data_IF_485388402677
#
_entry.id   IF_485388402677
#
_cell.length_a   1.000
_cell.length_b   1.000
_cell.length_c   1.000
_cell.angle_alpha   90.00
_cell.angle_beta   90.00
_cell.angle_gamma   90.00
#
_symmetry.space_group_name_H-M   'P 1'
#
loop_
_entity.id
_entity.type
_entity.pdbx_description
1 polymer ?
#
# COMPACT_ATOMS: atom_id res chain seq x y z
N UNK A 1 -26.80 -21.32 -15.11
CA UNK A 1 -27.57 -20.30 -13.87
C UNK A 1 -27.49 -21.43 -12.55
N UNK A 2 -26.97 -21.12 -11.55
CA UNK A 2 -27.25 -22.42 -10.20
C UNK A 2 -27.93 -21.62 -9.53
N UNK A 3 -29.09 -22.06 -9.18
CA UNK A 3 -30.11 -21.52 -8.20
C UNK A 3 -29.96 -22.23 -6.90
N UNK A 4 -30.54 -21.28 -5.76
CA UNK A 4 -30.20 -21.60 -4.56
C UNK A 4 -31.96 -20.98 -4.47
N UNK A 5 -32.12 -21.60 -3.25
CA UNK A 5 -33.22 -22.16 -2.35
C UNK A 5 -33.30 -21.42 -0.82
N UNK A 6 -34.01 -20.73 -0.64
CA UNK A 6 -34.01 -20.18 0.86
C UNK A 6 -35.43 -20.46 1.18
N UNK A 7 -36.39 -20.79 2.17
CA UNK A 7 -37.25 -20.78 2.70
C UNK A 7 -37.50 -20.71 4.41
N UNK A 8 -38.49 -20.02 5.15
CA UNK A 8 -38.68 -19.26 6.00
C UNK A 8 -40.33 -19.02 6.40
N UNK A 9 -40.38 -18.32 7.51
CA UNK A 9 -41.39 -17.68 8.09
C UNK A 9 -40.95 -16.37 7.87
N UNK A 10 -39.78 -15.93 8.55
CA UNK A 10 -39.30 -14.29 8.67
C UNK A 10 -40.07 -13.64 8.97
N UNK A 11 -40.59 -13.69 10.42
CA UNK A 11 -41.43 -12.94 11.16
C UNK A 11 -40.77 -11.36 11.31
N UNK A 12 -39.43 -11.43 11.83
CA UNK A 12 -38.92 -10.54 12.33
C UNK A 12 -37.52 -10.78 11.58
N UNK A 13 -37.31 -9.79 10.66
CA UNK A 13 -35.94 -9.46 9.28
C UNK A 13 -34.83 -9.33 10.56
N UNK A 14 -34.11 -10.23 11.16
CA UNK A 14 -32.85 -9.80 12.08
C UNK A 14 -31.21 -9.88 11.57
N UNK A 15 -30.32 -9.26 11.56
CA UNK A 15 -29.12 -9.60 11.20
C UNK A 15 -28.68 -11.10 10.79
N UNK A 16 -29.38 -12.12 11.58
CA UNK A 16 -29.04 -13.34 11.36
C UNK A 16 -29.89 -14.13 10.08
N UNK A 17 -30.80 -13.51 10.07
CA UNK A 17 -31.05 -13.93 8.16
C UNK A 17 -30.59 -12.75 7.15
N UNK A 18 -30.06 -11.84 6.78
CA UNK A 18 -30.07 -10.80 6.09
C UNK A 18 -28.25 -11.79 5.87
N UNK A 19 -27.49 -12.39 6.71
CA UNK A 19 -26.44 -13.25 6.78
C UNK A 19 -26.76 -14.24 6.20
N UNK A 20 -27.76 -15.23 6.35
CA UNK A 20 -28.12 -16.27 5.85
C UNK A 20 -28.34 -15.78 4.62
N UNK A 21 -29.14 -14.97 3.89
CA UNK A 21 -29.74 -14.91 2.63
C UNK A 21 -28.65 -13.98 1.87
N UNK A 22 -27.12 -13.75 2.47
CA UNK A 22 -25.89 -13.48 1.81
C UNK A 22 -25.12 -14.76 1.33
N UNK A 23 -25.48 -15.63 2.25
CA UNK A 23 -24.36 -17.07 1.86
C UNK A 23 -25.31 -17.31 1.25
N UNK A 24 -26.49 -17.83 0.90
CA UNK A 24 -26.96 -18.43 0.26
C UNK A 24 -26.76 -17.73 -0.85
N UNK A 25 -27.55 -16.17 -1.63
CA UNK A 25 -26.45 -15.44 -2.68
C UNK A 25 -25.19 -16.18 -3.48
N UNK A 26 -24.24 -16.16 -1.95
CA UNK A 26 -22.73 -16.40 -2.64
C UNK A 26 -22.93 -17.77 -3.20
N UNK A 27 -23.61 -18.91 -2.87
CA UNK A 27 -23.44 -19.93 -3.07
C UNK A 27 -23.99 -20.63 -4.41
N UNK A 28 -24.84 -19.30 -5.24
CA UNK A 28 -25.22 -19.53 -6.87
C UNK A 28 -25.58 -18.31 -7.34
N UNK A 29 -26.08 -18.21 -8.63
CA UNK A 29 -25.89 -17.25 -9.76
C UNK A 29 -27.40 -16.27 -9.37
N UNK A 30 -28.52 -17.10 -8.40
CA UNK A 30 -29.98 -16.70 -8.42
C UNK A 30 -30.52 -17.16 -7.53
N UNK A 31 -30.71 -16.30 -6.29
CA UNK A 31 -31.13 -16.81 -5.05
C UNK A 31 -33.07 -16.65 -5.02
N UNK A 32 -33.30 -17.51 -4.90
CA UNK A 32 -34.99 -17.27 -4.87
C UNK A 32 -35.44 -17.93 -2.99
N UNK A 33 -36.23 -16.80 -2.33
CA UNK A 33 -37.07 -16.72 -1.27
C UNK A 33 -38.39 -17.37 -1.08
N UNK A 34 -38.76 -18.34 -0.57
CA UNK A 34 -39.89 -18.38 -0.45
C UNK A 34 -40.27 -18.21 0.61
N UNK A 35 -41.34 -17.45 1.00
CA UNK A 35 -41.93 -16.85 2.43
C UNK A 35 -43.09 -17.79 2.74
N UNK A 36 -42.83 -18.52 4.08
CA UNK A 36 -44.32 -19.44 4.18
C UNK A 36 -45.57 -18.62 4.79
N UNK A 37 -46.50 -18.90 3.62
CA UNK A 37 -47.94 -18.35 3.96
C UNK A 37 -48.75 -18.63 5.55
N UNK A 38 -49.37 -17.51 5.62
CA UNK A 38 -50.04 -17.57 6.95
C UNK A 38 -50.87 -18.81 7.30
N UNK A 39 -51.29 -19.63 6.17
CA UNK A 39 -51.58 -21.11 5.88
C UNK A 39 -50.66 -22.51 6.56
N UNK A 40 -49.59 -22.01 6.25
CA UNK A 40 -48.65 -22.93 6.34
C UNK A 40 -47.75 -22.75 8.45
N UNK A 41 -48.13 -21.71 8.59
CA UNK A 41 -47.09 -20.87 9.64
C UNK A 41 -47.84 -19.59 10.12
N UNK A 42 -48.56 -19.52 11.01
CA UNK A 42 -49.32 -18.40 11.92
C UNK A 42 -48.40 -18.05 13.05
N UNK A 43 -47.62 -16.84 12.60
CA UNK A 43 -46.95 -15.72 13.49
C UNK A 43 -46.73 -14.82 13.54
N UNK A 44 -47.82 -13.64 13.69
CA UNK A 44 -48.23 -12.50 14.14
C UNK A 44 -47.95 -11.82 13.19
N UNK A 45 -47.25 -11.48 12.19
CA UNK A 45 -47.25 -10.31 11.11
C UNK A 45 -47.53 -11.08 9.52
N UNK A 46 -48.04 -10.36 8.80
CA UNK A 46 -48.74 -10.89 8.10
C UNK A 46 -47.39 -11.28 6.24
N UNK A 47 -48.11 -12.10 5.92
CA UNK A 47 -47.50 -12.90 5.32
C UNK A 47 -46.70 -12.00 4.20
N UNK A 48 -47.59 -11.10 3.61
CA UNK A 48 -47.25 -9.33 2.78
C UNK A 48 -46.36 -8.37 3.51
N UNK A 49 -46.26 -8.90 4.14
CA UNK A 49 -45.10 -7.55 5.30
C UNK A 49 -43.80 -8.56 5.60
N UNK A 50 -43.97 -9.73 5.64
CA UNK A 50 -42.72 -10.44 5.93
C UNK A 50 -41.88 -10.43 4.28
N UNK A 51 -43.07 -10.74 3.29
CA UNK A 51 -42.52 -10.66 1.78
C UNK A 51 -42.23 -9.29 1.13
N UNK A 52 -42.43 -8.28 1.66
CA UNK A 52 -42.26 -7.17 1.33
C UNK A 52 -40.39 -6.89 2.21
N UNK A 53 -40.17 -7.29 3.35
CA UNK A 53 -39.26 -7.24 4.30
C UNK A 53 -38.10 -7.87 3.46
N UNK A 54 -38.43 -9.10 2.62
CA UNK A 54 -37.47 -10.06 1.96
C UNK A 54 -36.73 -9.22 0.55
N UNK A 55 -38.10 -8.67 0.07
CA UNK A 55 -38.17 -7.86 -1.02
C UNK A 55 -37.27 -6.51 -1.30
N UNK A 56 -37.38 -5.73 0.10
CA UNK A 56 -36.14 -4.86 0.38
C UNK A 56 -34.83 -5.58 0.66
N UNK A 57 -34.69 -6.46 0.77
CA UNK A 57 -32.77 -6.99 0.82
C UNK A 57 -32.00 -6.95 -0.93
N UNK A 58 -30.93 -6.18 -0.58
CA UNK A 58 -30.35 -6.45 -1.84
C UNK A 58 -29.57 -8.02 -2.18
N UNK A 59 -29.42 -8.79 -1.38
CA UNK A 59 -29.52 -10.28 -1.81
C UNK A 59 -30.25 -10.98 -2.68
N UNK A 60 -31.68 -10.76 -2.52
CA UNK A 60 -32.61 -11.57 -3.18
C UNK A 60 -32.59 -10.91 -4.56
N UNK A 61 -32.57 -12.03 -5.52
CA UNK A 61 -33.22 -11.88 -6.99
C UNK A 61 -34.75 -12.12 -7.44
N UNK A 62 -35.30 -12.92 -6.48
CA UNK A 62 -37.10 -13.48 -6.38
C UNK A 62 -37.55 -13.74 -4.91
N UNK A 63 -38.72 -13.56 -5.12
CA UNK A 63 -39.23 -14.24 -3.94
C UNK A 63 -40.49 -14.13 -3.97
N UNK A 64 -41.62 -14.90 -3.33
CA UNK A 64 -42.67 -15.55 -3.20
C UNK A 64 -43.70 -15.54 -2.12
N UNK A 65 -44.47 -15.94 -1.56
CA UNK A 65 -45.56 -16.63 -0.92
C UNK A 65 -45.28 -18.18 -1.39
N UNK A 66 -44.53 -18.72 -0.11
CA UNK A 66 -45.22 -20.22 -0.45
C UNK A 66 -45.80 -20.81 0.19
N UNK A 67 -46.64 -21.10 -0.59
CA UNK A 67 -48.51 -21.35 -0.46
C UNK A 67 -48.10 -23.40 0.21
N UNK A 68 -47.17 -23.60 -0.55
CA UNK A 68 -47.05 -24.89 -0.72
C UNK A 68 -45.98 -25.84 0.56
N UNK A 69 -45.99 -27.19 0.78
CA UNK A 69 -44.59 -27.37 1.24
C UNK A 69 -43.04 -27.20 0.77
N UNK A 70 -42.39 -27.16 1.59
CA UNK A 70 -40.77 -26.56 0.71
C UNK A 70 -40.67 -27.92 0.00
N UNK A 71 -40.20 -28.96 0.23
CA UNK A 71 -40.90 -30.34 -0.05
C UNK A 71 -41.22 -30.72 -1.85
N UNK A 72 -42.59 -29.99 -1.30
CA UNK A 72 -43.35 -30.08 -3.00
C UNK A 72 -42.48 -28.68 -3.92
N UNK A 73 -42.02 -27.69 -3.27
CA UNK A 73 -42.03 -26.63 -4.20
C UNK A 73 -40.33 -27.69 -5.12
N UNK A 74 -39.57 -27.98 -4.19
CA UNK A 74 -38.06 -28.10 -4.15
C UNK A 74 -37.75 -29.50 -5.13
N UNK A 75 -38.76 -30.58 -4.88
CA UNK A 75 -39.19 -31.28 -6.06
C UNK A 75 -39.48 -31.55 -7.75
N UNK A 76 -40.38 -29.80 -7.91
CA UNK A 76 -40.89 -29.46 -8.44
C UNK A 76 -39.74 -28.48 -9.62
N UNK A 77 -39.10 -27.41 -8.81
CA UNK A 77 -38.65 -26.67 -9.19
C UNK A 77 -37.30 -27.19 -9.09
N UNK A 78 -36.72 -28.40 -8.20
CA UNK A 78 -35.25 -28.53 -8.25
C UNK A 78 -34.04 -27.60 -8.58
N UNK A 79 -34.32 -26.60 -7.29
CA UNK A 79 -32.62 -25.69 -6.76
C UNK A 79 -31.46 -26.72 -6.71
N UNK A 80 -30.28 -26.21 -7.17
CA UNK A 80 -29.02 -26.32 -7.05
C UNK A 80 -28.84 -26.62 -5.57
N UNK A 81 -29.25 -25.50 -5.04
CA UNK A 81 -28.59 -25.70 -3.59
C UNK A 81 -30.04 -25.15 -2.67
N UNK A 82 -30.21 -25.74 -1.79
CA UNK A 82 -30.95 -25.35 -0.55
C UNK A 82 -30.18 -25.27 0.79
N UNK A 83 -30.76 -23.69 1.18
CA UNK A 83 -29.34 -23.22 2.44
C UNK A 83 -30.84 -23.09 3.15
N UNK A 84 -30.56 -23.93 5.20
CA UNK A 84 -30.63 -23.60 5.81
C UNK A 84 -30.12 -22.78 7.21
N UNK A 85 -31.35 -22.34 8.53
CA UNK A 85 -30.30 -21.98 9.33
C UNK A 85 -30.03 -23.41 10.47
N UNK A 86 -28.08 -22.77 10.69
CA UNK A 86 -27.52 -23.51 11.06
C UNK A 86 -28.17 -25.15 12.21
N UNK A 87 -29.66 -24.05 13.23
CA UNK A 87 -29.97 -24.83 14.24
C UNK A 87 -31.17 -25.68 13.14
N UNK A 88 -30.92 -26.22 12.14
CA UNK A 88 -31.77 -27.25 11.53
C UNK A 88 -30.79 -28.46 11.12
N UNK A 89 -29.34 -28.10 11.36
CA UNK A 89 -28.51 -29.30 10.49
C UNK A 89 -28.96 -30.76 11.59
N UNK A 90 -28.94 -30.83 12.75
CA UNK A 90 -29.25 -31.84 13.07
C UNK A 90 -30.38 -32.13 13.51
N UNK A 91 -31.24 -31.63 12.68
CA UNK A 91 -32.59 -31.73 12.60
C UNK A 91 -33.42 -32.94 11.42
N UNK A 92 -34.46 -33.84 11.37
CA UNK A 92 -34.62 -34.32 10.22
C UNK A 92 -35.21 -33.49 9.13
N UNK A 93 -34.56 -33.83 8.11
CA UNK A 93 -34.81 -32.59 7.11
C UNK A 93 -35.23 -33.94 5.96
N UNK A 94 -36.91 -33.35 5.35
CA UNK A 94 -37.59 -34.81 4.47
C UNK A 94 -37.06 -33.85 2.99
N UNK A 95 -36.59 -32.65 2.51
CA UNK A 95 -36.20 -32.32 1.44
C UNK A 95 -35.00 -32.99 1.04
N UNK A 96 -33.85 -33.68 1.86
CA UNK A 96 -32.44 -33.66 2.11
C UNK A 96 -32.60 -34.72 0.84
N UNK A 97 -33.70 -36.34 0.89
CA UNK A 97 -33.40 -37.28 -0.54
C UNK A 97 -33.89 -36.66 -1.79
N UNK A 98 -34.73 -35.95 -1.40
CA UNK A 98 -35.31 -35.33 -2.77
C UNK A 98 -34.32 -34.90 -3.84
N UNK A 99 -33.52 -33.73 -2.66
CA UNK A 99 -32.76 -32.76 -3.45
C UNK A 99 -30.77 -33.54 -3.60
N UNK A 100 -31.13 -34.72 -3.22
CA UNK A 100 -29.77 -35.57 -3.48
C UNK A 100 -30.24 -36.19 -4.77
N UNK A 101 -31.20 -36.90 -4.87
CA UNK A 101 -31.57 -37.17 -6.18
C UNK A 101 -31.29 -37.06 -7.61
N UNK A 102 -31.35 -35.28 -7.27
CA UNK A 102 -31.09 -35.10 -8.60
C UNK A 102 -29.75 -33.75 -8.66
N UNK A 103 -29.09 -34.43 -7.57
CA UNK A 103 -27.30 -33.82 -7.48
C UNK A 103 -27.81 -32.33 -6.92
N UNK A 104 -28.40 -32.18 -6.27
CA UNK A 104 -28.35 -30.59 -5.17
C UNK A 104 -28.33 -31.28 -4.10
N UNK A 105 -27.54 -29.60 -3.64
CA UNK A 105 -27.35 -29.67 -2.13
C UNK A 105 -27.99 -28.83 -0.98
N UNK A 106 -27.53 -29.51 -0.24
CA UNK A 106 -28.73 -28.44 1.35
C UNK A 106 -27.44 -28.35 2.33
N UNK A 107 -27.71 -27.18 2.44
CA UNK A 107 -26.53 -26.41 3.02
C UNK A 107 -26.78 -25.42 4.26
N UNK A 108 -26.28 -25.44 5.51
CA UNK A 108 -26.31 -25.26 6.61
C UNK A 108 -25.84 -24.17 7.30
N UNK A 109 -26.30 -22.95 7.45
CA UNK A 109 -25.04 -21.84 8.04
C UNK A 109 -26.05 -21.03 9.13
N UNK A 110 -25.25 -20.41 9.96
CA UNK A 110 -25.55 -19.25 11.13
C UNK A 110 -25.16 -18.25 10.79
N UNK A 111 -24.58 -17.74 9.51
CA UNK A 111 -24.66 -16.44 8.63
C UNK A 111 -23.04 -15.99 9.62
N UNK A 112 -21.99 -16.78 9.07
CA UNK A 112 -20.95 -16.16 10.36
C UNK A 112 -20.21 -14.87 9.49
N UNK A 113 -19.70 -14.05 10.73
CA UNK A 113 -19.13 -12.52 10.17
C UNK A 113 -17.98 -12.28 9.29
N UNK A 114 -17.23 -13.27 9.24
CA UNK A 114 -16.19 -13.52 8.29
C UNK A 114 -16.42 -12.60 7.26
N UNK A 115 -17.74 -12.54 6.31
CA UNK A 115 -17.93 -12.41 4.61
C UNK A 115 -18.45 -10.63 5.22
N UNK A 116 -19.28 -10.00 5.51
CA UNK A 116 -19.33 -8.74 5.63
C UNK A 116 -17.99 -7.94 5.43
N UNK A 117 -17.27 -8.55 6.04
CA UNK A 117 -15.92 -7.82 6.31
C UNK A 117 -14.87 -7.23 4.77
N UNK A 118 -15.06 -8.84 3.78
CA UNK A 118 -14.76 -8.12 2.40
C UNK A 118 -14.64 -7.06 1.36
N UNK A 119 -15.84 -6.75 1.56
CA UNK A 119 -16.95 -5.96 1.03
C UNK A 119 -16.29 -4.29 1.55
N UNK A 120 -16.31 -4.41 2.82
CA UNK A 120 -16.02 -3.11 3.81
C UNK A 120 -14.20 -2.88 3.25
N UNK A 121 -13.70 -4.19 3.31
CA UNK A 121 -12.15 -4.31 3.62
C UNK A 121 -11.72 -3.54 2.10
N UNK A 122 -12.45 -3.92 1.00
CA UNK A 122 -11.95 -3.33 -0.38
C UNK A 122 -12.26 -1.92 -0.21
N UNK A 123 -13.25 -1.68 0.32
CA UNK A 123 -13.93 -0.78 0.35
C UNK A 123 -12.64 0.89 1.16
N UNK A 124 -11.95 0.41 2.67
CA UNK A 124 -11.00 0.72 3.20
C UNK A 124 -9.70 0.60 2.72
N UNK A 125 -9.11 -0.23 1.74
CA UNK A 125 -8.04 0.20 1.13
C UNK A 125 -7.82 0.74 -0.02
N UNK A 126 -9.01 1.23 -0.72
CA UNK A 126 -9.55 1.61 -1.78
C UNK A 126 -10.29 3.91 -1.75
N UNK A 127 -10.71 3.82 -0.50
CA UNK A 127 -10.99 4.69 -0.19
C UNK A 127 -10.09 6.10 -0.22
N UNK A 128 -9.91 6.86 -1.12
CA UNK A 128 -9.45 7.71 -1.33
C UNK A 128 -9.63 9.41 -1.17
N UNK A 129 -10.23 9.79 0.38
CA UNK A 129 -10.56 10.78 0.84
C UNK A 129 -9.40 11.86 1.50
N UNK A 130 -8.69 12.12 0.84
CA UNK A 130 -7.53 13.16 1.20
C UNK A 130 -7.99 14.41 1.58
N UNK A 131 -7.21 15.37 2.79
CA UNK A 131 -7.37 16.77 2.40
C UNK A 131 -6.06 17.27 2.73
N UNK A 132 -5.50 18.12 1.88
CA UNK A 132 -3.82 18.49 2.13
C UNK A 132 -4.68 19.82 3.25
N UNK A 133 -3.99 20.33 3.84
CA UNK A 133 -3.63 22.06 4.51
C UNK A 133 -2.46 22.58 3.50
N UNK A 134 -2.99 23.44 2.43
CA UNK A 134 -2.16 24.30 1.64
C UNK A 134 -1.18 25.08 2.28
N UNK A 135 -0.79 25.67 3.49
CA UNK A 135 -0.16 25.87 4.67
C UNK A 135 0.59 27.51 3.74
N UNK A 136 -0.66 28.10 3.46
CA UNK A 136 -0.20 29.89 3.06
C UNK A 136 0.44 30.15 3.62
N UNK A 137 1.15 30.30 4.87
CA UNK A 137 1.96 30.84 5.58
C UNK A 137 3.72 30.83 5.08
N UNK A 138 3.99 28.93 4.42
CA UNK A 138 4.75 28.93 4.31
C UNK A 138 4.88 29.84 2.91
N UNK A 139 4.17 29.67 1.79
CA UNK A 139 3.94 30.02 0.26
C UNK A 139 4.17 31.44 0.48
N UNK A 140 3.95 32.24 1.81
CA UNK A 140 4.29 33.70 1.61
C UNK A 140 5.47 34.02 1.94
N UNK A 141 6.10 33.37 3.00
CA UNK A 141 7.23 33.51 3.37
C UNK A 141 8.63 33.46 2.39
N UNK A 142 8.09 32.42 1.75
CA UNK A 142 9.71 31.87 0.37
C UNK A 142 9.06 32.57 -0.90
N UNK A 143 7.91 33.58 -1.06
CA UNK A 143 7.51 33.92 -2.00
C UNK A 143 7.18 33.30 -3.73
N UNK A 144 6.80 32.48 -3.69
CA UNK A 144 6.46 31.28 -4.50
C UNK A 144 4.22 31.09 -4.50
N UNK A 145 4.22 30.34 -5.59
CA UNK A 145 2.17 30.39 -5.32
C UNK A 145 1.98 29.52 -6.36
N UNK A 146 1.31 28.76 -6.12
CA UNK A 146 0.69 27.59 -6.37
C UNK A 146 0.42 27.33 -7.97
N UNK A 147 0.52 28.57 -9.02
CA UNK A 147 0.86 28.32 -10.28
C UNK A 147 2.05 28.15 -10.92
N UNK A 148 3.30 28.52 -9.55
CA UNK A 148 4.92 28.07 -10.06
C UNK A 148 5.09 26.97 -10.05
N UNK A 149 4.41 26.28 -9.03
CA UNK A 149 4.17 24.70 -8.33
C UNK A 149 3.93 23.48 -9.37
N UNK A 150 2.94 24.13 -10.27
CA UNK A 150 2.38 23.53 -11.57
C UNK A 150 3.30 23.61 -12.12
N UNK A 151 4.08 24.72 -13.01
CA UNK A 151 4.66 24.11 -13.96
C UNK A 151 5.74 23.68 -13.39
N UNK A 152 6.56 23.77 -12.27
CA UNK A 152 7.39 23.05 -11.76
C UNK A 152 6.98 21.27 -12.15
N UNK A 153 5.78 21.06 -11.45
CA UNK A 153 5.56 19.80 -11.75
C UNK A 153 5.29 18.86 -13.28
N UNK A 154 4.91 20.32 -14.00
CA UNK A 154 4.77 19.76 -15.06
C UNK A 154 6.22 19.41 -15.95
N UNK A 155 6.97 19.77 -15.72
CA UNK A 155 8.96 19.56 -16.31
C UNK A 155 9.14 18.75 -15.90
N UNK A 156 8.73 17.70 -15.06
CA UNK A 156 8.82 16.59 -14.65
C UNK A 156 9.22 15.71 -15.82
N UNK A 157 8.20 15.34 -16.74
CA UNK A 157 8.44 14.63 -17.77
C UNK A 157 9.73 14.99 -19.01
N UNK A 158 10.63 15.86 -18.35
CA UNK A 158 11.74 16.14 -19.42
C UNK A 158 13.00 15.35 -18.41
N UNK A 159 12.90 14.91 -17.42
CA UNK A 159 13.52 14.24 -16.93
C UNK A 159 14.03 12.84 -17.19
N UNK A 160 15.04 12.62 -17.16
CA UNK A 160 15.54 10.79 -17.04
C UNK A 160 16.25 10.91 -15.51
N UNK A 161 15.62 9.62 -15.12
CA UNK A 161 16.11 9.87 -13.88
C UNK A 161 17.13 7.94 -13.38
N UNK A 162 17.63 8.14 -12.81
CA UNK A 162 17.93 6.73 -12.35
C UNK A 162 17.63 6.16 -10.93
N UNK A 163 16.75 5.42 -10.73
CA UNK A 163 16.33 5.23 -9.05
C UNK A 163 18.01 3.47 -8.52
N UNK A 164 18.15 3.66 -7.60
CA UNK A 164 19.05 2.23 -7.13
C UNK A 164 19.32 2.48 -6.15
N UNK A 165 19.09 0.97 -5.47
CA UNK A 165 18.90 1.12 -3.85
C UNK A 165 18.61 -0.92 -3.93
N UNK A 166 17.47 -1.17 -2.57
CA UNK A 166 17.56 -1.94 -2.06
C UNK A 166 15.79 -2.37 -3.03
N UNK A 167 15.23 -3.69 -3.43
CA UNK A 167 13.99 -3.62 -3.78
C UNK A 167 13.38 -4.24 -2.80
N UNK A 168 11.85 -4.47 -2.45
CA UNK A 168 11.37 -4.67 -1.46
C UNK A 168 9.78 -5.71 -2.24
N UNK A 169 9.21 -6.32 -1.66
CA UNK A 169 7.87 -6.79 -1.65
C UNK A 169 7.39 -6.79 -0.66
N UNK A 170 6.03 -5.93 -0.35
CA UNK A 170 5.60 -6.03 1.04
C UNK A 170 3.98 -6.39 0.27
N UNK A 171 3.98 -7.37 1.26
CA UNK A 171 2.62 -8.48 1.81
C UNK A 171 1.70 -8.04 2.70
N UNK A 172 0.44 -7.76 2.75
CA UNK A 172 -0.49 -7.53 3.07
C UNK A 172 -1.24 -8.70 3.14
N UNK A 173 -1.52 -8.86 4.26
CA UNK A 173 -2.09 -10.58 4.71
C UNK A 173 -3.06 -9.86 5.77
N UNK A 174 -4.55 -9.41 5.14
CA UNK A 174 -5.73 -9.28 5.98
C UNK A 174 -6.51 -10.89 6.58
N UNK A 175 -6.49 -10.96 8.11
CA UNK A 175 -7.24 -11.99 8.49
C UNK A 175 -8.05 -11.44 9.77
N UNK A 176 -8.97 -12.33 9.57
CA UNK A 176 -10.11 -12.66 10.65
C UNK A 176 -9.52 -13.03 12.22
N UNK A 177 -9.79 -12.35 13.63
CA UNK A 177 -9.33 -12.86 14.76
C UNK A 177 -9.85 -14.17 14.96
N UNK A 178 -9.93 -15.16 15.40
CA UNK A 178 -10.36 -16.23 15.67
C UNK A 178 -10.44 -16.59 17.04
N UNK A 179 -9.20 -15.96 18.27
CA UNK A 179 -9.32 -16.03 19.35
C UNK A 179 -8.02 -15.96 20.03
N UNK A 180 -8.01 -16.57 21.47
CA UNK A 180 -6.56 -17.22 21.47
C UNK A 180 -6.46 -18.46 21.33
N UNK A 181 -5.20 -18.88 21.08
CA UNK A 181 -4.84 -20.23 21.11
C UNK A 181 -5.10 -20.67 22.39
N UNK A 182 -5.74 -22.59 22.22
CA UNK A 182 -5.51 -23.26 23.97
C UNK A 182 -4.40 -23.91 23.85
N UNK A 183 -3.42 -24.07 23.16
CA UNK A 183 -1.92 -24.69 23.09
C UNK A 183 -1.22 -23.87 23.68
N UNK A 184 -1.66 -22.60 23.03
CA UNK A 184 -0.31 -21.71 23.29
C UNK A 184 -0.96 -20.52 23.52
N UNK A 185 -0.61 -19.22 24.22
CA UNK A 185 -0.98 -17.81 24.59
C UNK A 185 -0.53 -17.08 23.10
N UNK A 186 -1.32 -17.75 22.25
CA UNK A 186 -0.80 -16.59 21.01
C UNK A 186 -2.68 -16.33 20.56
N UNK A 187 -2.39 -15.49 19.42
CA UNK A 187 -3.60 -15.29 18.88
C UNK A 187 -3.51 -16.11 17.68
N UNK A 188 -4.44 -16.80 17.47
CA UNK A 188 -5.52 -17.62 16.35
C UNK A 188 -5.68 -16.68 15.39
N UNK A 189 -5.43 -16.58 14.04
CA UNK A 189 -6.05 -15.67 12.97
C UNK A 189 -6.56 -16.55 11.58
N UNK A 190 -7.60 -16.22 11.01
CA UNK A 190 -7.73 -16.70 9.70
C UNK A 190 -7.18 -15.62 8.53
N UNK A 191 -6.78 -16.36 7.49
CA UNK A 191 -6.24 -14.87 6.06
C UNK A 191 -7.89 -15.24 5.19
N UNK A 192 -7.80 -13.83 5.13
CA UNK A 192 -9.07 -13.45 4.08
C UNK A 192 -8.37 -12.97 2.98
N UNK A 193 -7.52 -12.57 2.82
CA UNK A 193 -7.00 -12.06 1.16
C UNK A 193 -5.76 -11.80 1.79
N UNK A 194 -5.22 -11.57 0.50
CA UNK A 194 -3.45 -10.98 0.37
C UNK A 194 -3.62 -9.61 -0.73
N UNK A 195 -2.82 -9.20 -0.54
CA UNK A 195 -2.34 -7.94 -1.36
C UNK A 195 -0.97 -7.72 -1.15
N UNK A 196 -0.35 -7.74 -2.64
CA UNK A 196 1.17 -7.55 -2.45
C UNK A 196 1.19 -6.26 -3.37
N UNK A 197 2.60 -5.35 -2.79
CA UNK A 197 3.01 -4.33 -3.24
C UNK A 197 4.18 -3.84 -3.72
N UNK A 198 4.87 -3.31 -4.56
CA UNK A 198 5.95 -2.72 -4.55
C UNK A 198 6.51 -1.99 -3.64
N UNK A 199 7.74 -2.03 -2.64
CA UNK A 199 8.09 -1.53 -1.64
C UNK A 199 9.58 -1.01 -1.87
N UNK A 200 10.67 -0.71 -1.36
CA UNK A 200 11.76 -0.31 -1.49
C UNK A 200 12.40 0.81 -2.54
N UNK A 201 13.53 0.51 -2.80
CA UNK A 201 13.77 1.17 -4.51
C UNK A 201 12.75 1.29 -5.50
N UNK A 202 12.29 0.34 -5.64
CA UNK A 202 11.62 0.00 -6.50
C UNK A 202 9.88 1.02 -6.39
N UNK A 203 9.67 1.56 -5.42
CA UNK A 203 8.40 2.32 -5.19
C UNK A 203 8.78 3.81 -5.62
N UNK A 204 10.22 3.93 -5.52
CA UNK A 204 10.85 5.47 -5.80
C UNK A 204 10.95 5.27 -7.11
N UNK A 205 11.45 4.51 -7.90
CA UNK A 205 11.32 4.63 -9.43
C UNK A 205 9.49 4.37 -9.60
N UNK A 206 9.02 4.07 -8.95
CA UNK A 206 7.56 3.99 -9.43
C UNK A 206 6.80 5.42 -9.70
N UNK A 207 7.25 6.05 -8.17
CA UNK A 207 6.38 7.60 -8.23
C UNK A 207 7.12 8.13 -9.16
N UNK A 208 8.73 8.43 -9.50
CA UNK A 208 9.48 9.18 -10.36
C UNK A 208 8.45 8.71 -11.70
N UNK A 209 8.53 7.64 -12.30
CA UNK A 209 7.75 7.03 -13.36
C UNK A 209 6.12 7.77 -13.68
N UNK A 210 5.29 7.76 -12.35
CA UNK A 210 3.81 8.24 -12.23
C UNK A 210 3.68 9.89 -12.36
N UNK A 211 5.05 10.15 -11.94
CA UNK A 211 4.93 11.63 -11.54
C UNK A 211 5.33 12.60 -13.42
N UNK A 212 5.31 11.03 -14.22
CA UNK A 212 5.53 11.87 -15.58
C UNK A 212 7.59 11.36 -15.92
N UNK A 213 8.13 11.27 -14.93
CA UNK A 213 9.98 10.88 -16.00
C UNK A 213 10.11 9.65 -16.70
N UNK A 214 11.24 9.72 -17.58
CA UNK A 214 11.68 8.82 -17.89
C UNK A 214 12.77 7.78 -16.61
N UNK A 215 12.42 6.26 -16.81
CA UNK A 215 13.07 5.86 -15.45
C UNK A 215 13.62 4.62 -15.93
N UNK A 216 14.67 4.49 -15.44
CA UNK A 216 16.19 3.54 -15.32
C UNK A 216 16.03 3.00 -13.38
N UNK A 217 15.62 1.59 -13.04
CA UNK A 217 15.94 0.95 -12.01
C UNK A 217 17.05 0.04 -11.95
N UNK A 218 17.76 0.24 -11.08
CA UNK A 218 19.20 -0.08 -10.57
C UNK A 218 18.95 -1.37 -9.41
N UNK A 219 19.10 -2.94 -9.48
CA UNK A 219 18.94 -3.31 -8.21
C UNK A 219 19.32 -4.48 -8.61
N UNK A 220 19.53 -5.45 -7.23
CA UNK A 220 19.63 -7.34 -7.17
C UNK A 220 18.42 -7.56 -6.42
N UNK A 221 17.97 -8.55 -6.70
CA UNK A 221 16.90 -9.43 -6.40
C UNK A 221 17.39 -10.96 -6.32
N UNK A 222 16.39 -11.82 -5.75
CA UNK A 222 17.01 -13.68 -5.70
C UNK A 222 16.22 -13.95 -7.19
N UNK A 223 16.19 -15.64 -7.38
CA UNK A 223 15.76 -15.93 -8.24
C UNK A 223 14.57 -16.70 -7.80
N UNK A 224 13.68 -15.97 -7.92
CA UNK A 224 12.18 -16.10 -7.26
C UNK A 224 11.23 -15.53 -7.86
N UNK A 225 9.94 -15.60 -7.60
CA UNK A 225 8.23 -14.83 -8.45
C UNK A 225 8.57 -14.22 -7.79
N UNK A 226 8.53 -13.44 -6.90
CA UNK A 226 8.99 -12.10 -6.19
C UNK A 226 9.69 -10.79 -7.25
N UNK A 227 11.23 -11.48 -7.49
CA UNK A 227 11.33 -10.74 -8.38
C UNK A 227 10.95 -10.86 -9.69
N UNK A 228 10.32 -11.60 -10.13
CA UNK A 228 9.36 -11.40 -11.31
C UNK A 228 8.33 -10.94 -11.36
N UNK A 229 7.14 -10.43 -10.07
CA UNK A 229 6.08 -9.93 -9.86
C UNK A 229 6.79 -8.05 -9.82
N UNK A 230 8.48 -7.77 -8.95
CA UNK A 230 9.22 -6.39 -8.81
C UNK A 230 8.83 -6.18 -10.53
N UNK A 231 9.64 -7.07 -11.47
CA UNK A 231 10.18 -6.93 -12.61
C UNK A 231 9.01 -6.51 -13.73
N UNK A 232 7.37 -7.20 -14.05
CA UNK A 232 6.69 -7.22 -13.99
C UNK A 232 5.75 -5.52 -13.91
N UNK A 233 5.30 -5.64 -12.50
CA UNK A 233 5.00 -4.15 -12.23
C UNK A 233 5.63 -2.88 -12.63
N UNK A 234 7.26 -3.04 -12.48
CA UNK A 234 7.98 -1.29 -13.32
C UNK A 234 7.67 -1.74 -14.81
N UNK A 235 8.13 -2.78 -15.68
CA UNK A 235 7.45 -2.85 -16.91
C UNK A 235 5.85 -2.35 -17.38
N UNK A 236 5.75 -2.72 -16.41
CA UNK A 236 3.94 -1.83 -16.71
C UNK A 236 3.67 -0.59 -16.68
N UNK A 237 4.80 -0.21 -16.24
CA UNK A 237 4.44 1.52 -15.70
C UNK A 237 5.82 2.62 -16.93
N UNK A 238 6.61 1.47 -17.73
CA UNK A 238 7.16 1.85 -18.92
C UNK A 238 8.65 2.16 -18.34
N UNK A 239 9.06 1.37 -17.18
CA UNK A 239 10.03 1.98 -16.55
C UNK A 239 11.48 0.54 -17.38
N UNK A 240 12.63 1.34 -17.16
CA UNK A 240 13.70 0.64 -17.82
C UNK A 240 14.36 -0.45 -16.73
N UNK A 241 13.84 -1.72 -16.83
CA UNK A 241 14.53 -2.49 -15.63
C UNK A 241 15.74 -3.02 -15.58
N UNK A 242 16.88 -2.74 -14.74
CA UNK A 242 17.99 -3.38 -14.42
C UNK A 242 18.01 -4.18 -13.27
N UNK A 243 17.31 -5.36 -13.37
CA UNK A 243 17.06 -6.75 -12.04
C UNK A 243 18.09 -7.91 -12.46
N UNK A 244 19.42 -7.21 -11.63
CA UNK A 244 20.18 -8.78 -11.87
C UNK A 244 19.52 -9.63 -10.73
N UNK A 245 20.05 -11.03 -10.87
CA UNK A 245 19.81 -11.45 -10.15
C UNK A 245 20.98 -12.29 -9.40
N UNK A 246 20.81 -12.52 -7.73
CA UNK A 246 22.47 -13.17 -6.63
C UNK A 246 21.50 -14.40 -6.26
N UNK A 247 21.73 -15.63 -6.71
CA UNK A 247 20.88 -16.35 -6.26
C UNK A 247 21.42 -16.77 -4.69
N UNK A 248 22.16 -16.24 -3.95
CA UNK A 248 22.81 -16.20 -2.47
C UNK A 248 21.89 -15.86 -2.11
N UNK A 249 20.62 -14.58 -2.05
CA UNK A 249 19.45 -14.16 -1.71
C UNK A 249 18.61 -14.42 -1.90
N UNK A 250 17.18 -14.67 -1.21
CA UNK A 250 15.97 -14.43 -1.74
C UNK A 250 15.81 -12.46 -1.99
N UNK A 251 14.39 -12.59 -2.99
CA UNK A 251 13.96 -11.03 -2.83
C UNK A 251 13.60 -10.73 -1.96
N UNK A 252 14.04 -9.78 -1.05
CA UNK A 252 12.95 -9.07 0.25
C UNK A 252 12.10 -9.04 0.46
N UNK A 253 11.29 -9.75 1.18
CA UNK A 253 9.71 -9.90 1.44
C UNK A 253 9.28 -9.34 2.82
N UNK A 254 8.28 -8.78 2.33
CA UNK A 254 8.35 -8.30 4.28
C UNK A 254 6.40 -8.56 4.11
N UNK A 255 6.22 -9.23 4.85
CA UNK A 255 4.98 -9.99 5.46
C UNK A 255 4.22 -9.37 5.90
N UNK A 256 3.31 -8.76 6.67
CA UNK A 256 2.60 -7.63 7.31
C UNK A 256 0.99 -8.72 7.98
N UNK A 257 0.93 -8.99 8.63
CA UNK A 257 -0.61 -10.11 9.17
C UNK A 257 -1.18 -8.77 9.82
N UNK A 258 -2.20 -8.69 9.52
CA UNK A 258 -2.92 -7.70 9.69
C UNK A 258 -4.48 -7.77 10.20
N UNK A 259 -5.71 -7.52 11.69
CA UNK A 259 -6.91 -7.90 11.51
C UNK A 259 -7.10 -6.63 12.66
N UNK A 260 -8.86 -6.33 11.53
CA UNK A 260 -9.40 -4.82 12.45
C UNK A 260 -8.74 -3.68 12.33
N UNK A 261 -7.68 -3.73 10.52
CA UNK A 261 -6.62 -2.28 10.61
C UNK A 261 -5.39 -2.25 11.48
N UNK A 262 -5.36 -3.36 12.10
CA UNK A 262 -3.72 -3.08 12.85
C UNK A 262 -3.13 -4.62 12.79
N UNK A 263 -1.71 -4.12 12.75
CA UNK A 263 -0.49 -5.13 11.96
C UNK A 263 -0.49 -6.01 13.34
N UNK A 264 -0.25 -6.98 13.76
CA UNK A 264 -0.31 -8.49 14.90
C UNK A 264 1.11 -9.03 14.44
N UNK A 265 1.76 -8.75 13.40
CA UNK A 265 2.67 -9.41 13.02
C UNK A 265 3.51 -9.23 11.40
N UNK A 266 4.88 -8.86 11.95
CA UNK A 266 5.53 -8.65 10.87
C UNK A 266 6.11 -9.77 10.54
N UNK A 267 6.70 -10.28 9.43
CA UNK A 267 7.87 -12.00 8.88
C UNK A 267 8.46 -10.91 7.80
N UNK A 268 9.63 -11.18 7.98
CA UNK A 268 10.71 -10.75 6.68
C UNK A 268 11.52 -11.43 6.40
N UNK A 269 11.43 -11.77 5.01
CA UNK A 269 12.33 -12.87 3.98
C UNK A 269 13.31 -12.34 3.62
N UNK A 270 14.39 -12.07 4.44
CA UNK A 270 15.76 -11.50 3.50
C UNK A 270 16.85 -12.27 3.72
N UNK A 271 18.12 -11.85 3.29
CA UNK A 271 19.59 -11.96 3.80
C UNK A 271 19.97 -10.79 3.57
N UNK A 272 20.88 -10.20 4.66
CA UNK A 272 21.47 -9.13 4.37
C UNK A 272 23.19 -9.57 4.18
N UNK A 273 23.39 -9.11 2.88
CA UNK A 273 25.11 -9.43 2.71
C UNK A 273 25.59 -8.29 1.55
N UNK A 274 26.68 -7.36 1.25
CA UNK A 274 26.94 -7.08 0.16
C UNK A 274 26.65 -7.81 -1.23
N UNK A 275 26.86 -7.18 -1.87
CA UNK A 275 26.97 -7.57 -3.06
C UNK A 275 28.32 -8.07 -3.53
N UNK A 276 28.31 -9.04 -4.37
CA UNK A 276 29.84 -9.69 -4.98
C UNK A 276 29.96 -8.42 -5.54
N UNK A 277 31.35 -8.46 -6.18
CA UNK A 277 32.27 -7.41 -7.09
C UNK A 277 31.81 -7.92 -8.80
N UNK A 278 31.51 -9.09 -9.08
CA UNK A 278 30.98 -9.25 -10.25
C UNK A 278 29.38 -8.89 -10.69
N UNK A 279 29.38 -8.63 -9.85
CA UNK A 279 27.11 -8.34 -9.58
C UNK A 279 27.67 -6.23 -9.52
N UNK A 280 28.31 -5.59 -8.53
CA UNK A 280 28.82 -4.57 -8.40
C UNK A 280 29.62 -3.78 -10.49
N UNK A 281 30.13 -4.67 -10.80
CA UNK A 281 30.79 -4.25 -12.06
C UNK A 281 29.81 -4.15 -13.42
N UNK A 282 28.74 -5.05 -12.91
CA UNK A 282 27.57 -5.20 -13.99
C UNK A 282 26.97 -4.03 -14.17
N UNK A 283 26.25 -3.37 -13.03
CA UNK A 283 25.95 -2.06 -12.99
C UNK A 283 26.79 -0.76 -12.71
N UNK A 284 27.82 -0.97 -12.55
CA UNK A 284 28.46 0.06 -13.10
C UNK A 284 28.84 0.37 -14.34
N UNK A 285 29.04 -0.77 -15.36
CA UNK A 285 29.39 -0.79 -16.58
C UNK A 285 27.63 -0.13 -17.44
N UNK A 286 26.69 -0.66 -16.52
CA UNK A 286 25.56 -0.40 -17.38
C UNK A 286 25.34 0.84 -16.76
N UNK A 287 25.70 1.61 -16.14
CA UNK A 287 25.29 3.10 -15.42
C UNK A 287 26.30 3.65 -16.71
N UNK A 288 27.87 3.39 -16.81
CA UNK A 288 29.11 3.92 -17.54
C UNK A 288 28.27 4.23 -19.01
N UNK A 289 27.47 3.42 -19.22
CA UNK A 289 26.86 3.46 -20.96
C UNK A 289 26.04 4.54 -20.96
N UNK A 290 25.11 4.59 -20.29
CA UNK A 290 24.29 5.61 -19.90
C UNK A 290 24.14 7.04 -19.04
N UNK A 291 25.12 7.06 -18.42
CA UNK A 291 25.52 8.03 -17.81
C UNK A 291 25.17 9.31 -18.36
N UNK A 292 25.14 9.95 -20.00
CA UNK A 292 25.07 11.19 -20.78
C UNK A 292 24.04 10.79 -20.68
N UNK A 293 22.94 10.40 -20.17
CA UNK A 293 21.84 10.76 -20.41
C UNK A 293 20.29 10.99 -19.18
N UNK A 294 21.72 11.07 -18.09
CA UNK A 294 20.84 10.58 -16.93
C UNK A 294 20.79 12.43 -16.18
N UNK A 295 19.63 13.03 -15.33
CA UNK A 295 19.50 14.26 -14.74
C UNK A 295 19.40 14.04 -13.61
N UNK A 296 18.91 12.70 -13.13
CA UNK A 296 19.28 12.47 -11.53
C UNK A 296 19.43 11.05 -11.50
N UNK A 297 19.96 11.35 -10.39
CA UNK A 297 20.45 9.66 -9.33
C UNK A 297 19.77 9.72 -8.33
N UNK A 298 18.87 8.86 -7.89
CA UNK A 298 18.19 8.60 -6.62
C UNK A 298 18.75 7.16 -5.68
N UNK A 299 19.36 6.93 -4.68
CA UNK A 299 19.60 6.21 -3.80
C UNK A 299 18.90 5.62 -2.65
N UNK A 300 18.43 4.71 -2.81
CA UNK A 300 17.12 4.59 -1.72
C UNK A 300 17.73 3.30 -0.99
N UNK A 301 18.22 3.57 0.17
CA UNK A 301 19.12 2.72 0.96
C UNK A 301 17.99 1.61 2.03
N UNK A 302 17.63 0.55 2.11
CA UNK A 302 17.07 -0.02 2.93
C UNK A 302 18.43 -1.06 4.03
N UNK A 303 19.57 -0.68 3.40
CA UNK A 303 20.39 -1.27 4.38
C UNK A 303 20.68 -2.96 4.57
N UNK A 304 19.72 -2.89 3.15
CA UNK A 304 19.82 -4.78 2.52
C UNK A 304 21.28 -5.21 1.75
N UNK A 305 21.98 -4.18 1.46
CA UNK A 305 23.42 -5.07 1.18
C UNK A 305 23.57 -4.63 -0.54
N UNK A 306 22.05 -4.24 -1.31
CA UNK A 306 22.75 -3.67 -2.84
C UNK A 306 23.99 -2.25 -2.66
N UNK A 307 23.62 -1.67 -1.74
CA UNK A 307 23.99 -0.23 -1.54
C UNK A 307 25.86 -0.19 -0.87
N UNK A 308 26.49 -1.05 -1.59
CA UNK A 308 27.54 -0.62 -0.78
C UNK A 308 28.55 0.13 -0.81
N UNK A 309 29.75 0.12 -0.24
CA UNK A 309 30.50 1.71 -0.17
C UNK A 309 31.06 1.45 -1.55
N UNK A 310 31.61 0.79 -1.64
CA UNK A 310 32.33 0.65 -3.62
C UNK A 310 31.16 1.25 -4.38
N UNK A 311 30.04 0.62 -4.60
CA UNK A 311 29.56 0.90 -5.36
C UNK A 311 28.69 2.56 -5.13
N UNK A 312 28.32 2.91 -3.79
CA UNK A 312 28.44 4.32 -3.81
C UNK A 312 28.91 5.27 -4.14
N UNK A 313 30.33 4.89 -3.74
CA UNK A 313 31.57 5.70 -4.07
C UNK A 313 31.87 6.23 -5.73
N UNK A 314 31.56 4.86 -6.40
CA UNK A 314 31.93 4.93 -7.98
C UNK A 314 30.51 5.63 -8.73
N UNK A 315 29.00 5.54 -8.28
CA UNK A 315 29.00 5.97 -8.51
C UNK A 315 28.47 7.58 -8.48
N UNK A 316 28.24 7.75 -7.02
CA UNK A 316 29.06 9.31 -6.88
C UNK A 316 29.91 10.18 -7.32
N UNK A 317 31.13 9.32 -7.65
CA UNK A 317 31.78 9.94 -8.34
C UNK A 317 31.51 10.22 -10.23
N UNK A 318 31.18 9.20 -10.83
CA UNK A 318 30.53 9.66 -12.05
C UNK A 318 29.31 10.44 -12.15
N UNK A 319 28.47 10.58 -11.20
CA UNK A 319 27.83 11.59 -11.07
C UNK A 319 27.99 12.43 -10.96
N UNK A 320 29.49 13.25 -9.86
CA UNK A 320 30.24 14.41 -9.71
C UNK A 320 30.31 15.13 -11.08
N UNK A 321 31.13 14.01 -11.81
CA UNK A 321 32.11 14.22 -13.35
C UNK A 321 31.19 14.51 -14.53
N UNK A 322 29.70 13.92 -14.07
CA UNK A 322 28.61 14.62 -15.37
C UNK A 322 28.10 15.69 -14.74
N UNK A 323 28.22 16.38 -13.71
CA UNK A 323 27.55 16.88 -12.92
C UNK A 323 25.83 16.87 -12.91
N UNK A 324 25.98 15.56 -12.40
CA UNK A 324 24.05 15.07 -12.00
C UNK A 324 23.39 15.57 -10.76
N UNK A 325 22.58 15.90 -10.56
CA UNK A 325 22.11 15.70 -9.03
C UNK A 325 21.64 14.28 -8.76
N UNK A 326 22.34 14.65 -7.30
CA UNK A 326 22.17 13.17 -6.63
C UNK A 326 21.01 13.59 -5.58
N UNK A 327 20.32 12.84 -4.93
CA UNK A 327 19.73 12.49 -3.32
C UNK A 327 19.71 10.74 -3.22
N UNK A 328 19.66 10.90 -1.48
CA UNK A 328 19.99 9.87 -1.08
C UNK A 328 18.98 9.92 -0.13
N UNK A 329 18.52 8.54 0.22
CA UNK A 329 18.49 8.29 1.74
C UNK A 329 18.67 6.78 2.22
N UNK A 330 18.63 6.82 3.43
CA UNK A 330 19.21 5.13 4.40
C UNK A 330 18.66 5.21 5.51
N UNK A 331 17.17 4.08 5.09
CA UNK A 331 16.05 3.67 6.06
C UNK A 331 16.83 2.94 7.05
N UNK A 332 16.46 3.63 8.50
CA UNK A 332 16.97 2.47 9.76
C UNK A 332 15.51 2.19 10.41
N UNK A 333 15.00 1.07 9.56
CA UNK A 333 13.66 0.43 10.29
C UNK A 333 13.91 -0.81 11.04
N UNK A 334 14.12 -2.09 10.91
CA UNK A 334 14.52 -3.15 11.53
C UNK A 334 16.48 -3.18 11.23
N UNK A 335 16.54 -2.67 10.34
CA UNK A 335 18.33 -2.13 10.04
C UNK A 335 18.75 -1.43 10.29
N UNK A 336 20.12 -1.11 10.65
CA UNK A 336 20.80 0.55 11.29
C UNK A 336 21.59 0.79 9.72
N UNK A 337 20.71 1.80 9.56
CA UNK A 337 21.26 2.66 8.22
C UNK A 337 22.11 3.72 8.75
N UNK A 338 23.15 4.27 7.79
CA UNK A 338 23.83 5.14 7.68
C UNK A 338 23.74 6.37 6.55
N UNK A 339 22.99 7.13 6.93
CA UNK A 339 23.03 8.10 5.58
C UNK A 339 24.09 9.04 5.87
N UNK A 340 25.42 8.92 6.70
CA UNK A 340 26.34 9.71 6.29
C UNK A 340 27.41 9.12 5.13
N UNK A 341 27.29 7.60 5.07
CA UNK A 341 28.06 7.13 3.89
C UNK A 341 27.86 7.88 2.38
N UNK A 342 26.60 8.36 2.18
CA UNK A 342 26.28 9.48 1.04
C UNK A 342 26.85 10.80 0.89
N UNK A 343 27.84 10.32 0.54
CA UNK A 343 28.47 12.07 0.11
C UNK A 343 28.55 12.77 -0.92
N UNK A 344 28.60 14.15 -0.83
CA UNK A 344 28.54 14.97 -2.08
C UNK A 344 26.82 14.66 -2.59
N UNK A 345 25.82 14.54 -1.89
CA UNK A 345 24.45 14.45 -2.44
C UNK A 345 24.04 15.81 -2.10
N UNK A 346 23.17 16.37 -3.52
CA UNK A 346 22.53 17.28 -3.46
C UNK A 346 21.26 17.39 -2.51
N UNK A 347 20.80 16.25 -2.01
CA UNK A 347 19.58 16.05 -0.93
C UNK A 347 19.73 14.91 -0.48
N UNK A 348 19.53 14.95 1.16
CA UNK A 348 19.31 13.97 1.63
C UNK A 348 18.13 14.11 2.91
N UNK A 349 17.44 12.82 3.00
CA UNK A 349 15.91 12.94 3.31
C UNK A 349 15.96 11.97 4.59
N UNK A 350 16.73 12.32 5.96
CA UNK A 350 17.08 11.39 7.14
C UNK A 350 15.85 11.65 8.23
N UNK A 351 15.29 10.05 9.06
CA UNK A 351 14.59 11.10 9.69
C UNK A 351 15.07 11.45 11.36
N UNK A 352 15.13 12.27 12.22
CA UNK A 352 15.80 12.56 13.04
C UNK A 352 16.10 11.19 13.91
N UNK A 353 15.90 9.96 14.26
CA UNK A 353 16.94 9.04 14.31
C UNK A 353 17.52 8.10 13.50
N UNK A 354 17.48 8.48 12.05
CA UNK A 354 18.39 8.39 11.36
C UNK A 354 19.92 8.94 11.54
N UNK A 355 19.68 10.48 11.57
CA UNK A 355 20.80 11.43 11.75
C UNK A 355 21.55 10.84 13.03
N UNK A 356 20.91 10.48 14.18
CA UNK A 356 21.28 10.30 15.57
C UNK A 356 22.33 9.22 15.15
N UNK A 357 21.75 8.19 14.69
CA UNK A 357 22.30 6.42 14.63
C UNK A 357 23.57 7.44 14.15
N UNK A 358 23.41 7.26 12.42
CA UNK A 358 24.28 7.92 12.06
C UNK A 358 25.95 8.12 12.74
N UNK A 359 25.68 9.70 13.21
CA UNK A 359 26.42 10.62 13.98
C UNK A 359 27.11 10.02 15.67
N UNK A 360 26.20 8.73 15.90
CA UNK A 360 26.18 8.49 17.24
C UNK A 360 26.53 9.58 18.35
N UNK A 361 25.25 10.81 18.09
CA UNK A 361 25.21 12.18 18.89
C UNK A 361 23.28 11.89 19.64
N UNK A 362 22.95 11.70 20.90
CA UNK A 362 22.02 11.56 20.73
C UNK A 362 21.55 12.54 21.88
N UNK A 363 22.61 13.76 22.18
CA UNK A 363 22.22 14.88 22.85
C UNK A 363 21.63 16.13 22.03
N UNK A 364 22.76 16.60 20.94
CA UNK A 364 22.49 17.69 20.44
C UNK A 364 20.94 18.01 19.93
N UNK A 365 20.74 19.10 19.35
CA UNK A 365 20.17 19.80 18.47
C UNK A 365 19.64 19.18 17.36
N UNK A 366 18.68 19.20 17.11
CA UNK A 366 18.72 19.31 15.12
C UNK A 366 19.07 20.06 14.30
N UNK A 367 19.44 21.13 14.39
CA UNK A 367 19.94 22.29 13.70
C UNK A 367 21.79 21.93 14.02
N UNK A 368 22.06 21.59 14.66
CA UNK A 368 23.54 20.91 15.19
C UNK A 368 23.95 19.78 14.74
N UNK A 369 22.74 19.11 14.97
CA UNK A 369 22.98 17.35 14.10
C UNK A 369 23.08 17.39 12.52
N UNK A 370 22.04 18.45 11.92
CA UNK A 370 21.78 18.78 10.60
C UNK A 370 23.51 19.41 10.01
N UNK A 371 24.44 20.28 10.97
CA UNK A 371 25.53 20.70 10.52
C UNK A 371 26.34 20.11 10.99
N UNK A 372 26.61 19.01 11.57
CA UNK A 372 27.98 18.13 11.78
C UNK A 372 27.05 16.45 10.64
N UNK A 373 25.93 16.74 10.57
CA UNK A 373 25.95 15.57 9.00
C UNK A 373 26.86 16.28 7.85
N UNK A 374 26.55 17.33 7.69
CA UNK A 374 27.34 18.06 6.43
C UNK A 374 28.47 18.13 6.65
N UNK A 375 28.80 18.44 7.74
CA UNK A 375 30.62 18.04 7.70
C UNK A 375 31.21 16.75 7.57
N UNK A 376 30.69 15.79 7.45
CA UNK A 376 30.92 14.25 7.65
C UNK A 376 30.47 13.88 6.12
N UNK A 377 29.02 14.45 5.73
CA UNK A 377 28.80 13.68 3.75
C UNK A 377 28.95 15.19 2.84
N UNK A 378 29.19 16.23 3.28
CA UNK A 378 29.09 17.62 2.39
C UNK A 378 27.70 17.86 1.56
N UNK A 379 26.72 17.18 2.47
CA UNK A 379 25.20 17.10 1.59
C UNK A 379 24.93 18.96 1.57
N UNK A 380 24.10 19.07 0.31
CA UNK A 380 24.19 20.59 -0.06
C UNK A 380 22.87 20.59 0.87
N UNK A 381 21.22 19.71 0.72
CA UNK A 381 20.33 20.03 1.65
C UNK A 381 19.97 18.56 2.47
N UNK A 382 19.63 19.08 3.73
CA UNK A 382 18.84 18.16 4.42
C UNK A 382 17.46 17.93 4.46
N UNK A 383 16.88 17.43 4.46
CA UNK A 383 15.23 17.04 4.79
C UNK A 383 14.91 16.16 6.31
N UNK A 384 14.78 16.94 7.01
CA UNK A 384 14.52 16.05 8.10
C UNK A 384 13.17 16.16 8.23
N UNK A 385 12.82 14.48 8.05
CA UNK A 385 11.48 14.43 8.15
C UNK A 385 11.42 14.20 10.17
N UNK A 386 10.01 14.99 10.36
CA UNK A 386 9.56 14.49 12.08
C UNK A 386 8.40 14.06 11.90
N UNK A 387 7.76 13.08 11.43
CA UNK A 387 6.44 12.71 11.16
C UNK A 387 5.09 13.72 11.04
N UNK A 388 4.65 13.68 12.53
CA UNK A 388 3.15 14.35 12.11
C UNK A 388 3.45 15.71 12.59
N UNK A 389 4.61 15.99 13.00
CA UNK A 389 5.77 17.43 12.90
C UNK A 389 5.60 18.49 11.55
N UNK A 390 5.91 16.96 10.82
CA UNK A 390 6.17 17.67 9.02
C UNK A 390 7.55 17.15 9.10
N UNK A 391 8.88 18.39 8.70
CA UNK A 391 10.06 18.92 8.00
C UNK A 391 10.68 19.65 8.60
N UNK A 392 12.13 19.79 8.89
CA UNK A 392 13.17 20.53 9.22
C UNK A 392 13.83 20.81 7.97
N UNK A 393 14.38 21.43 7.17
CA UNK A 393 14.77 21.97 6.06
C UNK A 393 16.30 22.38 6.51
N UNK A 394 17.40 21.80 6.14
CA UNK A 394 18.30 22.56 6.68
C UNK A 394 19.31 22.83 4.97
N UNK A 395 19.87 24.25 4.64
CA UNK A 395 20.25 24.53 3.42
C UNK A 395 22.04 24.83 4.12
N UNK A 396 22.63 24.44 3.58
CA UNK A 396 24.06 24.56 4.10
C UNK A 396 25.02 25.66 3.16
N UNK A 397 23.96 25.96 1.47
CA UNK A 397 25.01 27.42 1.42
C UNK A 397 25.02 28.69 2.10
N UNK A 398 26.07 29.38 2.31
CA UNK A 398 26.55 30.27 2.98
C UNK A 398 25.56 31.67 2.96
N UNK A 399 25.13 31.76 1.76
CA UNK A 399 24.11 33.11 1.57
C UNK A 399 23.09 33.37 1.69
N UNK A 400 22.15 31.96 1.97
CA UNK A 400 20.72 31.82 2.05
C UNK A 400 20.50 31.59 3.67
N UNK A 401 18.94 31.87 3.32
CA UNK A 401 18.65 30.92 4.91
C UNK A 401 18.82 29.99 5.41
N UNK A 402 19.69 29.74 6.26
CA UNK A 402 19.97 28.42 7.12
C UNK A 402 18.97 27.43 7.43
N UNK A 403 18.26 27.27 7.97
CA UNK A 403 16.84 26.97 8.29
C UNK A 403 15.73 27.25 7.85
N UNK A 404 14.74 26.15 7.88
CA UNK A 404 13.11 26.67 7.95
C UNK A 404 12.41 25.33 8.53
N UNK A 405 11.16 25.05 8.23
CA UNK A 405 10.37 24.04 8.51
C UNK A 405 9.10 24.19 7.92
N UNK A 406 8.61 23.28 7.40
CA UNK A 406 7.14 23.23 6.63
C UNK A 406 6.31 21.74 7.59
N UNK A 407 5.24 22.01 8.54
CA UNK A 407 4.38 21.53 9.38
C UNK A 407 3.60 20.42 8.03
N UNK A 408 3.44 18.77 8.72
CA UNK A 408 2.96 17.90 7.96
C UNK A 408 0.96 18.78 7.36
N UNK A 409 1.31 18.73 6.12
CA UNK A 409 -0.10 18.99 5.14
C UNK A 409 -1.07 18.01 4.94
N UNK A 410 -0.47 16.41 5.69
CA UNK A 410 -1.78 15.68 5.54
C UNK A 410 -2.56 15.90 7.01
N UNK A 411 -3.98 16.22 6.52
CA UNK A 411 -4.86 16.06 7.68
C UNK A 411 -5.64 14.44 8.20
N UNK A 412 -5.52 13.65 7.45
CA UNK A 412 -6.10 12.37 7.43
C UNK A 412 -4.87 11.32 7.11
N UNK A 413 -4.33 10.67 7.98
CA UNK A 413 -3.51 9.30 8.04
C UNK A 413 -3.67 8.10 8.24
N UNK A 414 -3.87 7.29 7.13
CA UNK A 414 -3.66 5.96 7.37
C UNK A 414 -3.33 5.33 7.53
N UNK A 415 -2.41 5.33 6.74
CA UNK A 415 -0.48 4.51 6.48
C UNK A 415 0.55 4.98 6.46
N UNK A 416 1.40 5.23 7.51
CA UNK A 416 2.72 6.35 6.99
C UNK A 416 3.38 5.54 6.33
N UNK A 417 3.52 4.19 6.05
CA UNK A 417 4.01 3.67 4.63
C UNK A 417 4.48 4.33 3.24
N UNK A 418 5.50 4.97 3.40
CA UNK A 418 5.83 5.23 1.76
C UNK A 418 6.17 6.71 1.78
N UNK A 419 5.83 7.34 3.26
CA UNK A 419 5.91 8.83 3.27
C UNK A 419 7.44 9.35 2.63
N UNK A 420 8.09 8.91 3.03
CA UNK A 420 9.27 9.17 2.93
C UNK A 420 9.83 9.03 1.95
N UNK A 421 9.59 7.62 0.96
CA UNK A 421 10.23 7.80 -0.59
C UNK A 421 9.11 8.55 -1.59
N UNK A 422 7.85 8.42 -1.24
CA UNK A 422 7.48 9.95 -2.28
C UNK A 422 7.87 11.23 -1.54
N UNK A 423 8.09 11.74 -0.44
CA UNK A 423 8.73 13.08 -0.26
C UNK A 423 10.50 13.17 -0.89
N UNK A 424 11.20 12.16 -0.78
CA UNK A 424 12.45 11.68 -1.57
C UNK A 424 12.32 11.97 -3.03
N UNK A 425 11.74 11.24 -3.89
CA UNK A 425 11.38 11.48 -5.19
C UNK A 425 10.67 12.43 -5.49
N UNK A 426 9.72 13.28 -4.75
CA UNK A 426 9.40 14.46 -5.44
C UNK A 426 9.92 15.51 -5.47
N UNK A 427 10.87 15.69 -4.23
CA UNK A 427 11.47 16.92 -3.72
C UNK A 427 12.52 16.60 -4.69
N UNK A 428 13.40 15.35 -4.58
CA UNK A 428 15.01 15.36 -6.25
C UNK A 428 14.34 15.77 -7.43
N UNK A 429 13.07 15.48 -7.95
CA UNK A 429 13.22 15.81 -9.42
C UNK A 429 12.46 17.02 -9.49
N UNK A 430 11.83 17.98 -8.59
CA UNK A 430 11.72 19.11 -7.92
C UNK A 430 12.85 19.98 -8.21
N UNK A 431 14.21 19.72 -7.65
CA UNK A 431 15.48 20.47 -7.47
C UNK A 431 16.31 19.77 -9.34
N UNK A 432 16.21 18.98 -9.42
CA UNK A 432 16.27 18.34 -10.93
C UNK A 432 15.67 19.33 -12.29
N UNK A 433 14.53 20.12 -11.99
CA UNK A 433 14.19 20.81 -13.11
C UNK A 433 14.80 22.13 -12.70
N UNK A 434 15.32 22.57 -11.61
CA UNK A 434 16.16 23.67 -10.98
C UNK A 434 14.90 24.32 -10.06
N UNK A 435 13.72 23.87 -9.29
CA UNK A 435 13.29 24.48 -7.84
C UNK A 435 14.05 25.15 -7.20
N UNK A 436 13.79 25.87 -6.52
CA UNK A 436 14.24 26.09 -5.16
C UNK A 436 14.08 25.06 -4.08
N UNK A 437 15.07 24.87 -3.00
CA UNK A 437 14.97 24.18 -1.76
C UNK A 437 13.71 24.07 -1.56
N UNK A 438 13.05 25.85 -1.28
CA UNK A 438 11.64 25.83 -0.69
C UNK A 438 9.97 24.89 -1.45
N UNK A 439 10.62 25.48 -2.56
CA UNK A 439 9.49 24.91 -4.20
C UNK A 439 9.50 23.51 -3.67
N UNK A 440 10.75 22.97 -3.44
CA UNK A 440 11.37 21.37 -3.47
C UNK A 440 10.35 20.66 -1.96
N UNK A 441 10.92 21.41 -1.47
CA UNK A 441 9.98 21.02 0.45
C UNK A 441 8.76 21.01 0.43
N UNK A 442 8.09 22.03 -0.31
CA UNK A 442 6.59 22.04 -0.24
C UNK A 442 6.25 20.83 -1.03
N UNK A 443 6.27 20.53 -2.51
CA UNK A 443 6.02 19.50 -3.51
C UNK A 443 6.83 18.00 -3.18
N UNK A 444 7.49 18.11 -2.21
CA UNK A 444 8.00 16.54 -0.88
C UNK A 444 6.98 16.50 0.04
N UNK A 445 6.72 17.88 0.85
CA UNK A 445 5.64 17.52 1.70
C UNK A 445 3.88 16.99 1.20
N UNK A 446 3.74 17.66 -0.06
CA UNK A 446 2.26 17.40 -0.77
C UNK A 446 2.41 16.04 -0.97
N UNK A 447 3.78 15.17 -1.67
CA UNK A 447 3.10 14.02 -2.19
C UNK A 447 3.14 13.05 -0.95
N UNK A 448 4.02 13.11 0.39
CA UNK A 448 3.63 13.09 1.73
C UNK A 448 2.46 13.08 1.55
N UNK A 449 1.96 13.55 1.72
CA UNK A 449 0.57 13.92 2.54
C UNK A 449 -0.33 12.97 1.65
N UNK A 450 -0.23 13.18 0.97
CA UNK A 450 -1.06 12.16 -0.33
C UNK A 450 -0.83 10.66 -0.08
N UNK A 451 0.22 10.55 0.12
CA UNK A 451 0.56 8.56 0.36
C UNK A 451 0.15 8.28 1.81
N UNK A 452 0.27 9.25 2.81
CA UNK A 452 -0.02 9.10 3.91
C UNK A 452 -1.56 8.70 4.14
N UNK A 453 -2.78 9.09 3.12
CA UNK A 453 -4.25 9.31 3.09
C UNK A 453 -4.32 7.84 2.62
N UNK A 454 -4.00 7.11 2.29
CA UNK A 454 -3.78 5.97 1.51
C UNK A 454 -2.93 4.73 2.51
N UNK A 455 -3.56 2.89 2.14
CA UNK A 455 -3.21 2.31 2.65
C UNK A 455 -2.07 1.52 1.74
N UNK A 456 -0.88 1.31 2.07
CA UNK A 456 0.04 0.29 1.32
C UNK A 456 0.74 1.69 0.56
N UNK A 457 1.99 0.92 0.13
CA UNK A 457 2.98 2.17 -0.92
C UNK A 457 2.26 2.19 -2.38
N UNK A 458 1.66 3.71 -2.96
CA UNK A 458 1.15 3.32 -3.91
C UNK A 458 1.23 4.36 -5.06
N UNK A 459 2.26 4.23 -5.93
CA UNK A 459 2.79 5.15 -6.92
C UNK A 459 1.52 6.56 -6.92
N UNK A 460 2.26 7.85 -6.57
CA UNK A 460 1.59 8.77 -6.65
C UNK A 460 1.36 9.30 -8.34
N UNK A 461 0.68 9.84 -8.46
CA UNK A 461 0.48 10.36 -9.80
C UNK A 461 0.46 11.56 -10.43
N UNK A 462 1.12 12.29 -11.29
CA UNK A 462 1.05 13.91 -11.63
C UNK A 462 -0.34 14.36 -11.28
N UNK A 463 -1.71 14.02 -12.15
CA UNK A 463 -2.89 14.47 -11.93
C UNK A 463 -3.57 14.79 -10.33
N UNK A 464 -2.76 13.87 -9.40
CA UNK A 464 -3.39 14.00 -8.09
C UNK A 464 -2.67 15.22 -7.35
N UNK A 465 -0.98 15.93 -7.64
CA UNK A 465 -0.52 16.86 -7.17
C UNK A 465 -1.20 17.92 -7.72
N UNK A 466 -1.57 17.99 -9.13
CA UNK A 466 -1.57 19.16 -10.11
C UNK A 466 -2.85 19.54 -9.63
N UNK A 467 -3.86 18.69 -9.12
CA UNK A 467 -5.26 18.69 -8.60
C UNK A 467 -5.32 19.88 -7.10
N UNK A 468 -3.95 19.84 -6.34
CA UNK A 468 -3.87 20.30 -5.23
C UNK A 468 -3.83 21.91 -5.52
N UNK A 469 -3.08 22.11 -6.48
CA UNK A 469 -3.20 23.52 -7.10
C UNK A 469 -4.45 24.22 -7.80
N UNK A 470 -5.26 23.70 -7.57
CA UNK A 470 -6.71 24.07 -8.14
C UNK A 470 -7.65 24.59 -7.69
#
# INVERSE_FOLDING_TARGET
MKKVFVYGDFNILHPGHLRLLKFAKESGDYLVVGVNSDNVSQKGISQDVRLESIRATSYVDDSFILDVSAVVYIEKNRPDIVVKGKEYASRYNPELEIIKSYGGKLLFSSGEIGFSSMDLLKKEFFSSNYQVNQNFSYLERHHFKLPQLKSIVEKFSALNILVIGDTIVDEYITCEALGMSQEDPTIVVSPLATNKFIGGAAIVASHAATLGANVKFFSVAGDDENRAYVQNGLKELGIDVFLYTDTTRPTTLKQRFRASGKTLLRVNHLKQHALSSDIENLLLDELTKSIKDIDLIIFSDFSYGVLTKNLIENIANLGLENSILMSADSQSSSQVGDISKFKNMTLVTPTEREIRLSLNDFESGLVVLSDKLVEVSNAKYIFTTLGAEGMMIYNSTQDKLLTDNINALGNIVKDVSGAGDSLLTCSSMALAVGASIWEAAYLGSLASAIQVSRVGNVPIKKDEILKEFE
#
